data_IF_498695750624
#
_entry.id   IF_498695750624
#
_cell.length_a   1.000
_cell.length_b   1.000
_cell.length_c   1.000
_cell.angle_alpha   90.00
_cell.angle_beta   90.00
_cell.angle_gamma   90.00
#
_symmetry.space_group_name_H-M   'P 1'
#
loop_
_entity.id
_entity.type
_entity.pdbx_description
1 polymer ?
#
# COMPACT_ATOMS: atom_id res chain seq x y z
N UNK A 1 -8.86 -1.38 22.27
CA UNK A 1 -9.86 -2.28 21.42
C UNK A 1 -11.55 -1.97 20.96
N UNK A 2 -12.28 -2.29 21.74
CA UNK A 2 -13.95 -2.02 21.34
C UNK A 2 -13.66 -0.62 20.19
N UNK A 3 -13.61 0.51 20.24
CA UNK A 3 -13.35 1.35 18.74
C UNK A 3 -13.43 1.22 17.48
N UNK A 4 -11.84 0.19 17.43
CA UNK A 4 -11.71 -0.10 16.33
C UNK A 4 -12.54 -1.19 16.09
N UNK A 5 -13.15 -2.02 16.33
CA UNK A 5 -13.94 -3.28 16.26
C UNK A 5 -14.83 -2.14 16.34
N UNK A 6 -15.83 -1.18 16.34
CA UNK A 6 -17.25 -0.41 16.24
C UNK A 6 -16.57 0.40 14.69
N UNK A 7 -15.40 0.61 14.93
CA UNK A 7 -15.17 1.28 13.28
C UNK A 7 -14.95 0.44 12.21
N UNK A 8 -14.23 -0.74 11.88
CA UNK A 8 -14.22 -2.07 11.63
C UNK A 8 -15.53 -2.77 10.98
N UNK A 9 -16.80 -2.59 11.71
CA UNK A 9 -17.82 -2.85 11.97
C UNK A 9 -18.74 -2.08 10.69
N UNK A 10 -18.65 -0.76 10.81
CA UNK A 10 -19.17 0.33 10.34
C UNK A 10 -18.71 -0.14 8.54
N UNK A 11 -17.37 0.06 8.22
CA UNK A 11 -16.70 -0.86 6.80
C UNK A 11 -17.07 -1.59 6.28
N UNK A 12 -17.10 -2.88 7.26
CA UNK A 12 -17.82 -4.19 6.80
C UNK A 12 -19.32 -4.35 6.20
N UNK A 13 -20.27 -3.09 7.48
CA UNK A 13 -21.52 -2.80 6.82
C UNK A 13 -21.88 -2.63 5.62
N UNK A 14 -20.63 -1.30 5.29
CA UNK A 14 -20.65 -0.45 3.96
C UNK A 14 -19.75 -1.48 2.76
N UNK A 15 -19.17 -2.39 2.84
CA UNK A 15 -18.48 -3.23 1.67
C UNK A 15 -19.53 -4.49 1.80
N UNK A 16 -20.79 -4.92 2.64
CA UNK A 16 -21.35 -5.85 2.47
C UNK A 16 -22.81 -5.47 1.32
N UNK A 17 -22.87 -4.11 1.89
CA UNK A 17 -24.11 -3.37 1.38
C UNK A 17 -23.91 -3.04 -0.08
N UNK A 18 -22.13 -2.70 -0.44
CA UNK A 18 -21.86 -2.21 -1.95
C UNK A 18 -21.60 -3.38 -2.89
N UNK A 19 -20.91 -4.35 -2.26
CA UNK A 19 -20.27 -5.68 -3.19
C UNK A 19 -21.68 -6.53 -2.76
N UNK A 20 -21.85 -6.73 -4.05
CA UNK A 20 -22.91 -7.96 -4.17
C UNK A 20 -22.18 -9.56 -4.22
N UNK A 21 -23.09 -10.85 -4.10
CA UNK A 21 -22.91 -11.77 -3.68
C UNK A 21 -21.76 -12.72 -5.27
N UNK A 22 -21.95 -12.14 -6.16
CA UNK A 22 -21.07 -12.02 -7.05
C UNK A 22 -20.01 -11.17 -7.25
N UNK A 23 -19.64 -10.50 -6.33
CA UNK A 23 -18.34 -9.59 -6.52
C UNK A 23 -18.32 -8.41 -7.14
N UNK A 24 -19.51 -7.88 -7.65
CA UNK A 24 -19.93 -6.47 -8.28
C UNK A 24 -20.07 -5.57 -7.65
N UNK A 25 -19.39 -4.39 -7.43
CA UNK A 25 -19.70 -3.06 -7.05
C UNK A 25 -20.46 -2.59 -7.42
N UNK A 26 -21.59 -2.39 -7.01
CA UNK A 26 -23.12 -1.90 -7.22
C UNK A 26 -22.52 -0.47 -7.64
N UNK A 27 -21.64 0.71 -6.97
CA UNK A 27 -21.51 1.77 -8.11
C UNK A 27 -20.76 2.47 -9.03
N UNK A 28 -20.11 1.19 -9.23
CA UNK A 28 -19.37 0.81 -10.94
C UNK A 28 -19.16 -0.70 -11.19
N UNK A 29 -19.91 -1.56 -11.60
CA UNK A 29 -19.50 -2.61 -11.90
C UNK A 29 -18.23 -2.85 -13.22
N UNK A 30 -18.19 -2.02 -13.78
CA UNK A 30 -17.24 -1.59 -14.88
C UNK A 30 -16.05 -1.24 -14.61
N UNK A 31 -15.88 -0.13 -13.70
CA UNK A 31 -15.05 0.57 -13.58
C UNK A 31 -13.60 -0.53 -12.12
N UNK A 32 -12.89 -0.58 -12.92
CA UNK A 32 -11.31 -1.26 -12.06
C UNK A 32 -10.79 -0.49 -10.85
N UNK A 33 -11.71 0.80 -11.07
CA UNK A 33 -10.93 1.40 -9.50
C UNK A 33 -11.57 0.98 -8.74
N UNK A 34 -12.48 0.11 -8.76
CA UNK A 34 -12.87 0.07 -7.43
C UNK A 34 -12.85 -1.60 -7.04
N UNK A 35 -11.85 -2.02 -7.76
CA UNK A 35 -11.38 -3.51 -7.79
C UNK A 35 -10.19 -3.97 -7.20
N UNK A 36 -9.07 -2.96 -7.33
CA UNK A 36 -7.62 -3.44 -7.10
C UNK A 36 -7.33 -3.38 -5.80
N UNK A 37 -7.90 -2.83 -4.68
CA UNK A 37 -7.76 -3.16 -3.33
C UNK A 37 -8.71 -4.36 -2.61
N UNK A 38 -9.62 -4.36 -3.49
CA UNK A 38 -10.97 -5.06 -2.45
C UNK A 38 -10.67 -6.26 -2.62
N UNK A 39 -9.98 -7.38 -3.05
CA UNK A 39 -9.88 -8.96 -2.86
C UNK A 39 -9.60 -8.84 -0.87
N UNK A 40 -8.32 -7.97 -0.89
CA UNK A 40 -7.73 -7.53 -0.04
C UNK A 40 -8.45 -7.09 1.88
N UNK A 41 -9.33 -6.05 0.96
CA UNK A 41 -9.62 -5.04 2.07
C UNK A 41 -11.19 -5.64 2.42
N UNK A 42 -11.78 -6.74 1.34
CA UNK A 42 -12.96 -7.30 2.05
C UNK A 42 -12.68 -8.46 2.77
N UNK A 43 -11.28 -9.18 2.76
CA UNK A 43 -10.96 -10.46 3.89
C UNK A 43 -10.61 -9.41 5.16
N UNK A 44 -9.80 -8.35 5.19
CA UNK A 44 -9.92 -7.55 6.52
C UNK A 44 -10.58 -7.44 7.00
N UNK A 45 -12.25 -7.18 6.38
CA UNK A 45 -13.80 -6.75 6.93
C UNK A 45 -14.01 -8.28 7.32
N UNK A 46 -13.64 -9.13 6.88
CA UNK A 46 -14.68 -10.90 7.53
C UNK A 46 -14.88 -11.37 5.95
N UNK A 47 -15.26 -10.36 4.99
CA UNK A 47 -16.36 -10.99 3.64
C UNK A 47 -14.95 -12.10 2.65
N UNK A 48 -13.94 -12.39 3.37
CA UNK A 48 -13.07 -13.03 2.34
C UNK A 48 -14.03 -13.65 1.07
N UNK A 49 -15.18 -14.22 1.41
CA UNK A 49 -15.84 -15.03 0.32
C UNK A 49 -16.18 -13.96 -1.12
N UNK A 50 -16.56 -12.68 -0.67
CA UNK A 50 -16.82 -11.89 -1.50
C UNK A 50 -15.56 -11.43 -2.01
N UNK A 51 -14.39 -11.29 -1.48
CA UNK A 51 -13.35 -11.04 -2.07
C UNK A 51 -12.49 -12.09 -2.66
N UNK A 52 -12.99 -13.13 -2.88
CA UNK A 52 -12.65 -14.31 -3.48
C UNK A 52 -13.16 -13.79 -5.08
N UNK A 53 -14.88 -13.48 -5.19
CA UNK A 53 -15.70 -13.13 -6.07
C UNK A 53 -15.18 -12.18 -6.80
N UNK A 54 -14.78 -10.80 -5.94
CA UNK A 54 -14.19 -9.93 -6.68
C UNK A 54 -12.69 -9.93 -7.13
N UNK A 55 -11.76 -10.95 -6.71
CA UNK A 55 -10.86 -11.88 -7.70
C UNK A 55 -10.95 -12.47 -8.97
N UNK A 56 -11.64 -12.83 -8.84
CA UNK A 56 -12.78 -13.87 -10.02
C UNK A 56 -13.07 -12.57 -10.82
N UNK A 57 -13.58 -12.15 -10.79
CA UNK A 57 -14.19 -10.54 -11.61
C UNK A 57 -13.09 -10.01 -12.19
N UNK A 58 -12.04 -9.74 -11.73
CA UNK A 58 -10.93 -9.02 -11.83
C UNK A 58 -10.23 -9.62 -13.22
N UNK A 59 -9.90 -11.04 -13.10
CA UNK A 59 -9.34 -12.13 -13.83
C UNK A 59 -10.18 -12.51 -14.88
N UNK A 60 -11.19 -11.89 -14.82
CA UNK A 60 -12.43 -12.16 -15.97
C UNK A 60 -12.45 -10.91 -17.20
N UNK A 61 -12.57 -9.87 -16.33
CA UNK A 61 -12.71 -8.37 -16.85
C UNK A 61 -11.40 -7.46 -16.95
N UNK A 62 -11.03 -7.32 -16.40
CA UNK A 62 -10.21 -6.23 -15.43
C UNK A 62 -8.63 -6.45 -16.31
N UNK A 63 -8.49 -7.80 -16.79
CA UNK A 63 -6.91 -7.98 -17.54
C UNK A 63 -6.71 -8.40 -18.87
N UNK A 64 -5.48 -7.94 -19.42
CA UNK A 64 -5.41 -8.15 -21.09
C UNK A 64 -4.69 -9.43 -20.92
N UNK A 65 -4.27 -9.72 -22.21
CA UNK A 65 -4.13 -11.46 -22.42
C UNK A 65 -2.39 -10.73 -21.99
N UNK A 66 -2.20 -9.92 -21.45
CA UNK A 66 -0.75 -10.18 -20.90
C UNK A 66 -0.48 -10.34 -19.45
N UNK A 67 -2.22 -9.73 -18.84
CA UNK A 67 -2.52 -9.79 -17.30
C UNK A 67 -1.56 -8.56 -17.03
N UNK A 68 -1.97 -7.76 -17.67
CA UNK A 68 -1.96 -5.89 -17.36
C UNK A 68 -3.24 -5.40 -17.11
N UNK A 69 -3.70 -4.81 -16.06
CA UNK A 69 -4.66 -4.02 -15.25
C UNK A 69 -5.10 -2.85 -16.52
N UNK A 70 -6.52 -3.89 -16.88
CA UNK A 70 -7.17 -2.65 -17.97
C UNK A 70 -8.04 -1.92 -16.88
N UNK A 71 -8.20 -0.44 -17.95
CA UNK A 71 -9.19 0.49 -16.82
C UNK A 71 -9.00 1.91 -17.69
N UNK A 72 -9.99 3.02 -17.85
CA UNK A 72 -10.11 3.92 -18.29
C UNK A 72 -8.70 4.54 -18.59
N UNK A 73 -8.66 5.60 -19.50
CA UNK A 73 -7.36 5.96 -20.13
C UNK A 73 -6.88 7.25 -19.14
N UNK A 74 -7.97 7.48 -17.68
CA UNK A 74 -7.60 8.33 -16.97
C UNK A 74 -6.65 7.82 -15.53
N UNK A 75 -6.67 5.80 -15.82
CA UNK A 75 -5.63 5.54 -15.09
C UNK A 75 -4.19 5.17 -15.34
N UNK A 76 -3.40 6.46 -14.66
CA UNK A 76 -2.14 6.16 -15.12
C UNK A 76 -1.59 4.70 -15.11
N UNK A 77 -0.03 4.77 -15.60
CA UNK A 77 0.50 3.18 -15.52
C UNK A 77 1.64 2.87 -14.28
N UNK A 78 1.59 3.82 -13.35
CA UNK A 78 1.91 3.90 -12.54
C UNK A 78 0.94 3.71 -11.13
N UNK A 79 -0.14 4.12 -11.18
CA UNK A 79 -1.40 3.46 -10.71
C UNK A 79 -1.91 2.11 -11.40
N UNK A 80 -1.73 1.46 -12.41
CA UNK A 80 -2.35 0.24 -12.69
C UNK A 80 -1.11 -0.43 -11.90
N UNK A 81 0.04 -0.72 -12.03
CA UNK A 81 1.31 -0.67 -11.55
C UNK A 81 1.24 -1.44 -9.43
N UNK A 82 0.57 -0.14 -9.47
CA UNK A 82 0.54 0.07 -7.71
C UNK A 82 -0.82 -1.01 -7.55
N UNK A 83 -1.76 -1.07 -8.63
CA UNK A 83 -2.91 -1.98 -8.19
C UNK A 83 -2.90 -3.25 -8.71
N UNK A 84 -1.63 -3.41 -9.30
CA UNK A 84 -1.50 -4.69 -9.68
C UNK A 84 -1.08 -5.20 -8.42
N UNK A 85 -0.06 -4.63 -7.73
CA UNK A 85 0.88 -5.33 -6.60
C UNK A 85 -0.21 -5.32 -5.44
N UNK A 86 -1.23 -4.50 -5.25
CA UNK A 86 -2.08 -5.13 -4.17
C UNK A 86 -3.17 -5.60 -4.90
N UNK A 87 -3.31 -6.49 -5.81
CA UNK A 87 -4.28 -7.36 -6.30
C UNK A 87 -3.93 -9.00 -6.47
N UNK A 88 -2.47 -8.70 -6.58
CA UNK A 88 -1.47 -10.14 -6.48
C UNK A 88 -1.89 -9.98 -4.49
N UNK A 89 -1.63 -9.68 -3.66
CA UNK A 89 -1.44 -9.95 -2.00
C UNK A 89 -2.97 -9.95 -1.84
N UNK A 90 -4.10 -9.76 -2.21
CA UNK A 90 -5.12 -9.82 -2.04
C UNK A 90 -5.33 -10.64 -2.51
N UNK A 91 -5.34 -11.29 -4.05
CA UNK A 91 -5.24 -12.68 -4.53
C UNK A 91 -4.80 -14.03 -3.72
N UNK A 92 -3.79 -13.68 -3.28
CA UNK A 92 -3.09 -14.89 -2.40
C UNK A 92 -4.00 -14.64 -1.15
N UNK A 93 -3.68 -14.16 -0.34
CA UNK A 93 -5.18 -14.16 0.61
C UNK A 93 -6.29 -14.67 0.94
N UNK A 94 -6.96 -14.31 -0.69
CA UNK A 94 -7.76 -14.99 -0.76
C UNK A 94 -8.29 -17.02 -1.64
N UNK A 95 -6.84 -16.89 -1.71
CA UNK A 95 -6.67 -18.38 -2.01
C UNK A 95 -6.72 -18.43 -3.63
N UNK A 96 -6.59 -17.02 -4.43
CA UNK A 96 -6.40 -17.01 -5.78
C UNK A 96 -5.64 -17.14 -6.34
N UNK A 97 -4.83 -18.27 -6.47
CA UNK A 97 -3.26 -18.32 -7.03
C UNK A 97 -3.27 -18.30 -8.78
N UNK A 98 -4.40 -18.74 -9.04
CA UNK A 98 -4.27 -18.97 -10.86
C UNK A 98 -4.15 -17.04 -10.80
N UNK A 99 -4.44 -16.39 -10.17
CA UNK A 99 -4.70 -14.56 -10.32
C UNK A 99 -3.64 -14.01 -9.64
N UNK A 100 -3.00 -14.35 -8.69
CA UNK A 100 -1.41 -13.96 -7.95
C UNK A 100 -0.47 -14.21 -8.61
N UNK A 101 -0.31 -15.65 -9.57
CA UNK A 101 0.31 -15.70 -10.21
C UNK A 101 0.80 -15.06 -11.61
N UNK A 102 -0.43 -14.99 -12.37
CA UNK A 102 -0.54 -14.23 -13.43
C UNK A 102 -0.11 -12.70 -13.05
N UNK A 103 -0.19 -11.80 -12.17
CA UNK A 103 -0.51 -10.65 -11.97
C UNK A 103 1.35 -10.91 -11.27
N UNK A 104 1.33 -11.85 -10.79
CA UNK A 104 2.89 -11.36 -10.12
C UNK A 104 4.39 -12.28 -11.35
N UNK A 105 3.45 -12.81 -12.19
CA UNK A 105 4.34 -13.01 -13.15
C UNK A 105 4.77 -11.73 -14.32
N UNK A 106 3.47 -11.26 -14.74
CA UNK A 106 3.21 -9.85 -15.06
C UNK A 106 4.24 -8.77 -14.23
N UNK A 107 4.31 -8.55 -13.63
CA UNK A 107 4.79 -7.88 -12.09
C UNK A 107 6.38 -7.80 -12.10
N UNK A 108 6.96 -9.15 -12.22
CA UNK A 108 8.25 -9.85 -12.45
C UNK A 108 8.93 -9.32 -13.76
N UNK A 109 7.89 -9.48 -14.59
CA UNK A 109 8.70 -9.11 -16.35
C UNK A 109 8.73 -7.59 -16.56
N UNK A 110 8.14 -6.63 -15.79
CA UNK A 110 8.03 -5.33 -15.48
C UNK A 110 9.04 -4.94 -14.75
N UNK A 111 10.02 -5.67 -13.74
CA UNK A 111 10.93 -5.19 -12.70
C UNK A 111 12.04 -4.67 -13.76
N UNK A 112 12.70 -3.95 -13.33
CA UNK A 112 13.86 -3.47 -13.97
C UNK A 112 15.39 -4.27 -13.32
N UNK A 113 16.10 -5.48 -13.85
CA UNK A 113 16.70 -6.35 -12.68
C UNK A 113 18.17 -5.91 -12.70
N UNK A 114 18.18 -4.24 -12.63
CA UNK A 114 19.84 -3.76 -12.74
C UNK A 114 19.28 -3.18 -11.69
N UNK A 115 18.04 -2.07 -11.03
CA UNK A 115 17.82 -1.25 -9.85
C UNK A 115 17.17 -2.34 -8.87
N UNK A 116 16.40 -3.38 -9.38
CA UNK A 116 15.13 -3.94 -8.81
C UNK A 116 13.99 -3.60 -8.54
N UNK A 117 14.07 -2.20 -8.87
CA UNK A 117 12.31 -0.92 -9.00
C UNK A 117 11.61 -1.76 -9.89
N UNK A 118 10.70 -1.03 -10.63
CA UNK A 118 9.34 -0.85 -11.31
C UNK A 118 9.72 0.48 -12.39
N UNK A 119 10.25 0.87 -12.81
CA UNK A 119 10.81 1.93 -13.58
C UNK A 119 9.83 2.61 -15.04
N UNK A 120 9.37 3.59 -14.70
CA UNK A 120 8.22 3.99 -15.56
C UNK A 120 8.51 5.27 -15.85
N UNK A 121 8.45 6.08 -17.25
CA UNK A 121 8.53 7.82 -17.36
C UNK A 121 7.44 8.66 -15.88
N UNK A 122 8.41 9.49 -15.57
CA UNK A 122 7.92 10.55 -14.44
C UNK A 122 8.34 11.90 -15.08
N UNK A 123 7.72 12.94 -15.09
CA UNK A 123 7.28 13.84 -15.85
C UNK A 123 8.40 15.14 -14.70
N UNK A 124 8.03 14.76 -13.51
CA UNK A 124 9.00 15.27 -12.28
C UNK A 124 10.60 15.49 -12.82
N UNK A 125 10.62 14.40 -13.39
CA UNK A 125 12.57 13.86 -13.33
C UNK A 125 13.03 14.12 -14.61
N UNK A 126 12.07 14.44 -15.80
CA UNK A 126 12.15 14.22 -17.29
C UNK A 126 12.91 13.34 -17.62
N UNK A 127 12.69 11.79 -17.04
CA UNK A 127 13.19 10.98 -16.90
C UNK A 127 12.39 9.79 -16.64
N UNK A 128 13.24 8.26 -17.21
CA UNK A 128 12.06 7.47 -16.63
C UNK A 128 12.91 6.68 -14.82
N UNK A 129 12.33 6.54 -13.94
CA UNK A 129 13.00 6.00 -13.15
C UNK A 129 12.01 5.51 -11.94
N UNK A 130 12.51 4.33 -11.24
CA UNK A 130 11.53 4.08 -10.50
C UNK A 130 11.21 4.64 -9.34
N UNK A 131 10.04 4.52 -8.62
CA UNK A 131 9.34 5.22 -7.27
C UNK A 131 9.18 4.20 -6.62
N UNK A 132 9.01 4.45 -4.94
CA UNK A 132 9.77 3.55 -4.10
C UNK A 132 8.44 3.16 -3.34
N UNK A 133 7.32 4.07 -3.39
CA UNK A 133 5.49 3.71 -2.92
C UNK A 133 5.19 2.53 -4.24
N UNK A 134 5.30 2.95 -5.72
CA UNK A 134 5.04 2.26 -6.53
C UNK A 134 5.95 1.04 -6.73
N UNK A 135 7.34 0.95 -6.55
CA UNK A 135 7.92 -0.14 -6.76
C UNK A 135 7.24 -1.33 -5.45
N UNK A 136 7.06 -0.43 -4.23
CA UNK A 136 6.97 -1.46 -2.95
C UNK A 136 5.32 -2.32 -3.08
N UNK A 137 5.12 -1.60 -4.09
CA UNK A 137 3.44 -2.03 -3.80
C UNK A 137 3.40 -3.54 -4.85
N UNK A 138 4.40 -3.43 -5.86
CA UNK A 138 4.34 -4.72 -6.52
C UNK A 138 5.43 -5.42 -5.88
N UNK A 139 6.72 -5.09 -4.90
CA UNK A 139 7.44 -5.91 -4.65
C UNK A 139 6.65 -6.08 -2.91
N UNK A 140 5.93 -6.02 -2.62
CA UNK A 140 4.23 -6.73 -1.59
C UNK A 140 3.96 -7.56 -2.04
N UNK A 141 3.31 -7.54 -3.65
CA UNK A 141 2.71 -8.57 -4.14
C UNK A 141 3.56 -9.62 -4.84
N UNK A 142 4.66 -9.54 -5.51
CA UNK A 142 5.51 -10.33 -5.53
C UNK A 142 6.14 -11.26 -4.52
N UNK A 143 6.18 -11.00 -3.38
CA UNK A 143 6.97 -11.89 -2.08
C UNK A 143 5.67 -12.30 -1.68
N UNK A 144 4.67 -11.82 -1.19
CA UNK A 144 2.86 -12.46 -1.17
C UNK A 144 2.60 -14.06 -2.34
N UNK A 145 2.98 -13.24 -3.38
CA UNK A 145 3.04 -14.78 -4.54
C UNK A 145 4.03 -15.38 -4.81
N UNK A 146 4.47 -15.69 -4.02
CA UNK A 146 6.25 -16.30 -4.01
C UNK A 146 7.26 -16.29 -5.09
N UNK A 147 7.39 -15.22 -5.61
CA UNK A 147 8.42 -14.77 -6.68
C UNK A 147 9.55 -14.18 -5.84
N UNK A 148 9.81 -15.11 -5.38
CA UNK A 148 10.90 -14.75 -4.14
C UNK A 148 12.39 -13.92 -4.74
N UNK A 149 12.51 -14.67 -5.70
CA UNK A 149 13.88 -13.63 -6.43
C UNK A 149 13.83 -12.21 -6.58
N UNK A 150 12.35 -11.96 -7.22
CA UNK A 150 12.11 -10.59 -8.02
C UNK A 150 11.90 -9.66 -6.42
N UNK A 151 10.93 -10.40 -5.44
CA UNK A 151 10.83 -9.76 -4.04
C UNK A 151 12.06 -9.16 -3.53
N UNK A 152 13.01 -10.25 -3.73
CA UNK A 152 14.72 -9.87 -2.95
C UNK A 152 15.03 -8.45 -3.59
N UNK A 153 15.47 -8.71 -4.76
CA UNK A 153 15.77 -7.06 -5.67
C UNK A 153 15.39 -5.78 -5.21
N UNK A 154 14.38 -5.97 -5.22
CA UNK A 154 13.23 -5.03 -5.07
C UNK A 154 13.65 -4.66 -3.19
N UNK A 155 14.01 -5.53 -2.32
CA UNK A 155 13.75 -5.75 -0.85
C UNK A 155 15.47 -5.11 -0.86
N UNK A 156 16.68 -5.93 -1.37
CA UNK A 156 18.30 -5.27 -1.39
C UNK A 156 18.08 -3.42 -2.19
N UNK A 157 16.68 -3.25 -3.13
CA UNK A 157 16.99 -1.98 -3.27
C UNK A 157 16.77 -1.31 -2.16
N UNK A 158 15.53 -1.28 -1.55
CA UNK A 158 14.84 -0.36 -0.58
C UNK A 158 16.04 -0.73 0.87
N UNK A 159 16.78 -1.23 0.95
CA UNK A 159 17.73 -1.83 2.17
C UNK A 159 19.00 -0.69 1.83
N UNK A 160 19.03 -0.53 1.11
CA UNK A 160 20.36 0.34 0.01
C UNK A 160 19.74 1.37 -0.28
N UNK A 161 18.53 2.01 -0.43
CA UNK A 161 18.00 3.39 -0.72
C UNK A 161 17.88 4.11 0.72
N UNK A 162 17.69 3.67 1.84
CA UNK A 162 18.02 3.98 2.82
C UNK A 162 19.30 4.98 2.92
N UNK A 163 20.39 4.51 2.47
CA UNK A 163 22.08 4.69 2.51
C UNK A 163 22.18 5.33 1.76
N UNK A 164 21.62 5.59 0.77
CA UNK A 164 22.54 6.44 -0.59
C UNK A 164 21.29 7.74 -0.79
N UNK A 165 20.83 8.11 0.51
CA UNK A 165 19.89 9.59 0.58
C UNK A 165 21.44 10.07 0.24
N UNK A 166 21.16 11.28 -0.61
CA UNK A 166 22.30 12.72 -0.89
C UNK A 166 22.33 13.48 0.73
N UNK A 167 20.97 14.41 1.40
CA UNK A 167 20.65 15.23 1.74
C UNK A 167 20.08 14.38 3.63
N UNK A 168 20.52 14.98 4.85
CA UNK A 168 19.88 14.54 5.94
C UNK A 168 18.52 15.41 6.03
N UNK A 169 18.13 15.09 6.50
CA UNK A 169 16.46 15.60 6.66
C UNK A 169 15.45 15.48 5.68
N UNK A 170 16.39 15.08 4.46
CA UNK A 170 15.13 14.46 3.20
C UNK A 170 14.75 13.33 2.61
N UNK A 171 14.20 12.42 2.19
CA UNK A 171 14.59 11.63 1.74
C UNK A 171 13.34 10.92 0.01
N UNK A 172 14.30 10.73 -0.61
CA UNK A 172 13.95 11.25 -2.24
C UNK A 172 13.00 9.65 -2.13
N UNK A 173 12.57 9.67 -2.62
CA UNK A 173 11.02 8.45 -2.95
C UNK A 173 12.45 7.81 -4.95
N UNK A 174 12.59 8.65 -5.08
CA UNK A 174 12.77 8.10 -6.55
C UNK A 174 14.46 7.28 -6.77
N UNK A 175 14.38 6.63 -7.48
CA UNK A 175 16.12 6.25 -7.98
C UNK A 175 15.97 5.57 -9.46
N UNK A 176 16.97 5.58 -10.38
CA UNK A 176 17.17 5.07 -11.75
C UNK A 176 17.70 3.71 -11.37
N UNK A 177 17.94 3.60 -13.14
CA UNK A 177 18.49 1.89 -13.32
C UNK A 177 19.76 1.58 -12.27
N UNK A 178 20.67 2.39 -12.50
CA UNK A 178 22.27 2.42 -11.44
C UNK A 178 22.03 2.58 -10.43
N UNK A 179 20.84 2.69 -10.10
CA UNK A 179 20.33 2.65 -8.56
C UNK A 179 20.58 4.71 -7.63
N UNK A 180 21.01 5.08 -8.11
CA UNK A 180 21.73 6.67 -8.22
C UNK A 180 20.21 7.01 -7.82
N UNK A 181 19.98 8.12 -6.59
CA UNK A 181 19.14 8.64 -6.21
C UNK A 181 18.40 9.82 -6.71
N UNK A 182 17.03 10.24 -7.19
CA UNK A 182 17.15 11.39 -7.78
C UNK A 182 16.68 12.27 -7.02
N UNK A 183 17.75 13.19 -6.59
CA UNK A 183 17.80 14.53 -5.71
C UNK A 183 16.95 15.80 -5.77
N UNK A 184 15.63 15.39 -7.08
CA UNK A 184 15.15 16.42 -7.53
C UNK A 184 13.79 16.64 -6.64
N UNK A 185 13.11 17.60 -6.05
CA UNK A 185 11.68 17.45 -5.44
C UNK A 185 10.86 17.31 -6.95
N UNK A 186 9.82 17.04 -6.76
CA UNK A 186 8.51 17.25 -7.36
C UNK A 186 7.60 18.24 -7.73
N UNK A 187 7.38 18.66 -8.53
CA UNK A 187 6.23 20.15 -8.35
C UNK A 187 5.10 20.41 -7.07
N UNK A 188 4.63 19.26 -6.19
CA UNK A 188 4.04 18.73 -5.66
C UNK A 188 5.04 18.89 -3.79
N UNK A 189 6.41 19.02 -3.89
CA UNK A 189 6.98 19.03 -3.04
C UNK A 189 7.17 17.25 -2.66
N UNK A 190 6.15 16.96 -1.30
CA UNK A 190 6.16 16.36 -0.62
C UNK A 190 5.47 14.81 -1.41
N UNK A 191 4.67 14.97 -2.53
CA UNK A 191 4.85 14.01 -3.41
C UNK A 191 5.62 12.75 -3.63
N UNK A 192 6.86 12.69 -3.91
CA UNK A 192 8.12 12.27 -4.43
C UNK A 192 9.16 12.45 -3.31
N UNK A 193 9.15 12.93 -2.39
CA UNK A 193 10.15 13.10 -0.93
C UNK A 193 9.02 12.99 0.45
N UNK A 194 9.91 13.33 1.16
CA UNK A 194 9.59 13.04 2.52
C UNK A 194 10.81 13.96 3.62
N UNK A 195 10.40 15.30 3.66
CA UNK A 195 11.13 15.99 4.13
C UNK A 195 10.83 16.06 5.55
N UNK A 196 11.67 16.33 6.69
CA UNK A 196 11.43 16.25 8.16
C UNK A 196 10.88 17.47 8.75
N UNK A 197 11.13 18.61 8.14
CA UNK A 197 10.50 19.96 8.47
C UNK A 197 9.27 20.62 7.31
N UNK A 198 8.93 19.48 6.83
CA UNK A 198 7.73 20.60 5.86
C UNK A 198 6.42 20.34 6.91
N UNK A 199 4.83 20.98 6.71
CA UNK A 199 4.26 20.81 7.82
C UNK A 199 2.90 19.73 7.71
N UNK A 200 3.15 19.17 6.31
CA UNK A 200 2.17 18.14 5.33
C UNK A 200 3.30 17.36 5.33
N UNK A 201 3.35 15.68 4.98
CA UNK A 201 3.84 14.70 4.48
C UNK A 201 2.73 13.92 4.10
N UNK A 202 3.19 12.72 3.29
CA UNK A 202 2.63 11.18 2.89
C UNK A 202 3.72 10.60 3.38
N UNK A 203 3.52 9.91 5.03
CA UNK A 203 3.82 9.35 5.30
C UNK A 203 3.61 7.15 5.10
N UNK A 204 1.91 7.08 4.24
CA UNK A 204 2.13 6.03 3.52
C UNK A 204 2.71 5.33 2.38
N UNK A 205 3.27 6.24 1.83
CA UNK A 205 5.02 5.73 1.15
C UNK A 205 5.54 4.92 1.28
N UNK A 206 5.85 5.03 2.51
CA UNK A 206 6.57 4.26 2.96
C UNK A 206 6.05 3.09 3.72
N UNK A 207 4.91 2.73 3.40
CA UNK A 207 3.73 1.80 4.05
C UNK A 207 4.55 0.38 3.19
N UNK A 208 4.11 0.52 1.90
CA UNK A 208 4.53 -0.46 0.77
C UNK A 208 6.05 -0.83 0.88
N UNK A 209 7.12 -0.05 1.18
CA UNK A 209 8.46 -0.35 0.88
C UNK A 209 8.35 -1.09 2.14
N UNK A 210 8.10 -0.40 3.88
CA UNK A 210 8.11 -1.50 5.05
C UNK A 210 7.53 -2.68 5.07
N UNK A 211 6.57 -2.82 4.29
CA UNK A 211 6.05 -4.03 3.91
C UNK A 211 6.33 -4.97 3.06
N UNK A 212 7.21 -4.31 2.04
CA UNK A 212 7.49 -5.21 0.87
C UNK A 212 9.06 -5.96 1.59
N UNK A 213 9.80 -5.15 2.59
CA UNK A 213 10.99 -5.55 3.48
C UNK A 213 10.45 -6.66 4.27
N UNK A 214 9.17 -6.75 5.05
CA UNK A 214 8.64 -7.66 6.07
C UNK A 214 8.17 -8.59 5.40
N UNK A 215 7.20 -8.75 4.10
CA UNK A 215 7.06 -10.14 3.70
C UNK A 215 8.39 -10.44 2.63
N UNK A 216 9.18 -9.87 2.57
CA UNK A 216 10.58 -10.12 1.93
C UNK A 216 11.20 -11.36 3.17
N UNK A 217 11.60 -10.41 4.49
CA UNK A 217 11.81 -11.25 5.24
C UNK A 217 11.52 -12.56 6.17
N UNK A 218 10.17 -12.66 5.91
CA UNK A 218 9.71 -13.57 6.20
C UNK A 218 9.59 -14.61 5.51
N UNK A 219 9.51 -14.20 3.71
CA UNK A 219 9.26 -15.15 2.60
C UNK A 219 10.74 -16.15 2.51
N UNK A 220 12.20 -15.31 3.21
CA UNK A 220 13.75 -15.83 3.13
C UNK A 220 13.87 -15.93 4.45
N UNK A 221 13.38 -15.74 5.65
CA UNK A 221 13.80 -15.91 6.78
C UNK A 221 15.35 -14.50 6.99
N UNK A 222 15.13 -13.75 6.73
CA UNK A 222 16.51 -12.80 6.70
C UNK A 222 15.88 -11.67 7.19
N UNK A 223 16.48 -11.49 8.82
CA UNK A 223 15.90 -10.76 9.58
C UNK A 223 16.42 -8.90 9.21
N UNK A 224 17.19 -8.78 8.70
CA UNK A 224 18.08 -7.53 7.96
C UNK A 224 16.85 -6.81 7.58
N UNK A 225 16.33 -7.38 6.73
CA UNK A 225 14.66 -6.75 6.17
C UNK A 225 14.05 -6.23 6.64
N UNK A 226 13.62 -7.14 8.22
CA UNK A 226 12.73 -6.26 9.19
C UNK A 226 13.48 -5.21 10.16
N UNK A 227 15.03 -5.20 10.27
CA UNK A 227 15.61 -4.14 10.88
C UNK A 227 15.53 -3.07 9.93
N UNK A 228 15.77 -3.59 8.59
CA UNK A 228 15.70 -2.14 7.58
C UNK A 228 14.27 -1.41 7.56
N UNK A 229 13.46 -2.22 7.51
CA UNK A 229 11.77 -1.65 7.68
C UNK A 229 12.12 -0.79 8.79
N UNK A 230 12.33 -1.42 10.42
CA UNK A 230 12.30 -0.35 11.24
C UNK A 230 13.03 1.08 11.23
N UNK A 231 13.91 0.45 10.30
CA UNK A 231 14.45 1.99 10.05
C UNK A 231 13.99 3.16 9.59
N UNK A 232 12.61 2.09 8.36
CA UNK A 232 11.82 3.38 7.60
C UNK A 232 10.77 4.10 8.60
N UNK A 233 10.49 3.06 9.91
CA UNK A 233 9.63 3.31 10.50
C UNK A 233 10.34 4.80 11.57
N UNK A 234 11.65 4.83 11.79
CA UNK A 234 12.67 5.19 12.62
C UNK A 234 12.63 6.99 11.67
N UNK A 235 12.77 6.68 10.65
CA UNK A 235 13.19 7.79 9.47
C UNK A 235 11.63 8.74 9.82
N UNK A 236 10.47 8.15 9.24
CA UNK A 236 9.43 8.88 9.59
C UNK A 236 8.86 9.07 10.96
N UNK A 237 8.86 8.36 12.09
CA UNK A 237 9.25 9.52 13.24
C UNK A 237 9.91 9.94 13.51
N UNK A 238 11.30 10.52 12.37
CA UNK A 238 12.01 11.46 13.07
C UNK A 238 11.38 12.63 13.06
N UNK A 239 10.46 12.91 11.94
CA UNK A 239 9.57 14.00 11.65
C UNK A 239 9.41 15.21 12.60
N UNK A 240 9.45 16.71 12.75
CA UNK A 240 9.23 17.45 14.06
C UNK A 240 7.76 17.29 14.40
N UNK A 241 7.11 16.95 13.88
CA UNK A 241 5.18 16.31 14.15
C UNK A 241 5.16 15.45 14.05
N UNK A 242 4.20 14.66 14.60
CA UNK A 242 3.55 13.54 14.64
C UNK A 242 3.16 12.91 13.59
N UNK A 243 3.62 11.92 12.75
CA UNK A 243 3.02 11.61 11.52
C UNK A 243 1.51 10.99 11.64
N UNK A 244 1.21 10.28 12.62
CA UNK A 244 -0.12 10.14 13.03
C UNK A 244 -1.02 11.03 12.65
N UNK A 245 -0.81 12.22 13.07
CA UNK A 245 -1.75 13.90 12.74
C UNK A 245 -1.61 14.15 10.96
N UNK A 246 -0.30 13.90 10.33
CA UNK A 246 -0.77 13.21 9.12
C UNK A 246 -2.00 13.11 8.33
N UNK A 247 -2.77 14.05 7.01
CA UNK A 247 -3.77 13.84 5.61
C UNK A 247 -3.54 12.00 5.64
N UNK A 248 -2.38 11.47 5.68
CA UNK A 248 -1.81 10.46 4.58
C UNK A 248 -1.17 9.24 5.39
N UNK A 249 -1.27 8.93 6.48
CA UNK A 249 -0.32 8.57 7.02
C UNK A 249 -1.22 6.98 6.95
N UNK A 250 -2.22 7.15 7.00
CA UNK A 250 -3.48 5.78 6.89
C UNK A 250 -2.87 4.16 6.80
N UNK A 251 -2.59 3.47 6.24
CA UNK A 251 -1.76 2.23 6.17
C UNK A 251 -0.59 2.21 6.48
N UNK A 252 0.44 3.08 6.82
CA UNK A 252 1.29 3.01 7.55
C UNK A 252 1.57 2.40 8.96
N UNK A 253 0.53 2.92 9.38
CA UNK A 253 -0.21 2.00 11.23
C UNK A 253 -0.51 0.50 10.46
N UNK A 254 -0.98 0.36 9.38
CA UNK A 254 -0.63 -1.36 9.59
C UNK A 254 0.52 -2.05 8.76
N UNK A 255 1.24 -1.22 8.14
CA UNK A 255 3.05 -1.87 8.10
C UNK A 255 3.67 -2.02 9.61
N UNK A 256 3.09 -1.01 10.25
CA UNK A 256 4.38 -1.36 11.63
C UNK A 256 3.29 -1.93 12.21
N UNK A 257 2.41 -2.57 12.59
CA UNK A 257 1.85 -3.80 13.16
C UNK A 257 2.36 -5.10 12.85
N UNK A 258 2.43 -5.07 10.91
CA UNK A 258 3.12 -6.53 10.77
C UNK A 258 4.48 -6.44 11.04
N UNK A 259 5.24 -5.56 10.75
CA UNK A 259 6.66 -5.76 11.66
C UNK A 259 6.84 -6.16 13.21
N UNK A 260 5.53 -5.11 13.77
CA UNK A 260 5.59 -5.38 15.34
C UNK A 260 5.53 -6.99 15.69
N UNK A 261 4.50 -7.77 14.50
CA UNK A 261 4.46 -9.16 14.60
C UNK A 261 5.74 -9.63 14.14
N UNK A 262 6.97 -9.38 13.50
CA UNK A 262 8.00 -9.74 13.28
C UNK A 262 8.75 -9.92 14.40
N UNK A 263 8.82 -8.92 15.05
CA UNK A 263 10.14 -8.40 16.08
C UNK A 263 9.97 -8.08 17.26
N UNK A 264 8.81 -8.00 17.52
CA UNK A 264 8.11 -7.61 18.99
C UNK A 264 8.48 -6.19 19.24
N UNK A 265 8.65 -5.17 18.72
CA UNK A 265 8.99 -3.87 19.13
C UNK A 265 8.06 -3.12 19.70
N UNK A 266 7.51 -3.36 20.76
CA UNK A 266 6.38 -3.01 21.20
C UNK A 266 5.87 -0.65 20.56
N UNK A 267 6.76 -0.24 20.17
CA UNK A 267 7.19 1.45 20.15
C UNK A 267 6.30 1.20 18.68
N UNK A 268 6.18 0.15 18.11
CA UNK A 268 5.77 0.19 16.53
C UNK A 268 4.03 0.10 16.68
N UNK A 269 3.99 -0.77 17.54
CA UNK A 269 2.19 -1.12 18.07
C UNK A 269 1.64 0.16 18.58
N UNK A 270 2.67 0.86 19.35
CA UNK A 270 1.51 2.14 20.62
C UNK A 270 2.00 2.80 19.02
N UNK A 271 2.86 3.24 17.87
CA UNK A 271 2.89 4.14 16.85
C UNK A 271 1.45 3.88 16.01
N UNK A 272 1.31 2.49 15.26
CA UNK A 272 0.27 2.15 14.96
C UNK A 272 -1.27 2.50 15.38
N UNK A 273 -1.46 2.42 16.82
CA UNK A 273 -2.53 2.80 18.04
C UNK A 273 -2.88 4.03 17.74
N UNK A 274 -1.56 4.96 18.29
CA UNK A 274 -1.72 6.45 17.88
C UNK A 274 -2.41 6.79 16.68
N UNK A 275 -2.03 6.30 15.06
CA UNK A 275 -2.58 6.92 14.30
C UNK A 275 -3.90 6.18 14.07
N UNK A 276 -4.30 4.73 14.50
CA UNK A 276 -5.76 4.44 14.21
C UNK A 276 -6.78 5.18 15.33
N UNK A 277 -6.15 5.68 16.30
CA UNK A 277 -7.53 6.71 17.15
C UNK A 277 -7.41 7.88 16.17
N UNK A 278 -6.46 8.79 15.48
CA UNK A 278 -6.80 9.51 14.37
C UNK A 278 -8.14 8.73 13.65
N UNK A 279 -7.16 7.92 12.59
CA UNK A 279 -8.54 7.14 12.08
C UNK A 279 -9.89 6.71 12.48
N UNK A 280 -9.88 6.35 13.35
CA UNK A 280 -10.96 6.07 14.20
C UNK A 280 -12.41 7.74 14.08
N UNK A 281 -11.46 8.55 14.58
CA UNK A 281 -11.79 10.15 15.04
C UNK A 281 -11.93 10.64 13.62
N UNK A 282 -12.19 10.35 12.72
CA UNK A 282 -12.17 10.59 11.49
C UNK A 282 -12.73 10.18 10.28
N UNK A 283 -13.56 8.87 10.88
CA UNK A 283 -14.29 7.97 10.31
C UNK A 283 -15.69 8.90 9.61
N UNK A 284 -15.95 8.92 9.00
CA UNK A 284 -17.35 9.08 8.48
C UNK A 284 -18.45 8.50 9.09
N UNK A 285 -19.58 8.61 9.06
CA UNK A 285 -20.69 8.24 9.40
C UNK A 285 -20.81 6.59 9.09
N UNK A 286 -21.09 6.34 7.72
CA UNK A 286 -21.21 5.54 6.47
C UNK A 286 -20.29 4.61 6.94
N UNK A 287 -19.19 4.68 7.95
CA UNK A 287 -18.07 3.89 7.53
C UNK A 287 -16.55 4.06 7.15
N UNK A 288 -16.85 4.97 5.67
CA UNK A 288 -15.36 5.41 4.87
C UNK A 288 -14.87 6.36 5.49
N UNK A 289 -13.50 6.53 4.92
CA UNK A 289 -12.81 8.27 5.01
C UNK A 289 -12.79 8.64 4.10
N UNK A 290 -12.91 10.20 3.89
CA UNK A 290 -13.03 11.00 3.20
C UNK A 290 -11.38 11.84 2.90
N UNK A 291 -10.99 11.59 1.23
CA UNK A 291 -9.58 11.88 1.19
C UNK A 291 -9.17 13.38 1.55
N UNK A 292 -7.71 13.77 2.39
CA UNK A 292 -7.33 14.74 2.19
C UNK A 292 -6.89 15.50 1.82
N UNK A 293 -6.42 16.68 1.00
CA UNK A 293 -7.28 18.00 1.94
C UNK A 293 -8.97 17.82 0.92
N UNK A 294 -9.80 17.05 0.22
CA UNK A 294 -10.48 17.18 -0.72
C UNK A 294 -11.90 17.55 -0.16
N UNK A 295 -12.06 17.35 1.35
CA UNK A 295 -12.86 17.56 2.30
C UNK A 295 -14.49 16.20 2.36
N UNK A 296 -14.99 16.58 3.38
CA UNK A 296 -16.41 15.13 3.17
C UNK A 296 -17.31 15.52 1.74
N UNK A 297 -17.17 14.13 1.15
CA UNK A 297 -18.17 13.89 0.57
C UNK A 297 -17.92 14.60 -0.95
N UNK A 298 -17.03 15.52 -1.30
CA UNK A 298 -16.34 15.84 -2.76
C UNK A 298 -15.48 14.77 -3.74
N UNK A 299 -14.93 13.37 -2.80
CA UNK A 299 -14.15 12.75 -3.88
C UNK A 299 -15.38 11.79 -4.71
N UNK A 300 -14.79 11.56 -5.80
CA UNK A 300 -15.81 10.80 -6.39
C UNK A 300 -15.49 9.47 -5.67
N UNK A 301 -16.59 8.22 -5.77
CA UNK A 301 -17.21 7.09 -4.65
C UNK A 301 -15.46 5.74 -4.94
N UNK A 302 -15.25 6.10 -6.44
CA UNK A 302 -13.73 4.81 -6.17
C UNK A 302 -12.37 5.10 -5.76
N UNK A 303 -12.55 6.89 -5.46
CA UNK A 303 -11.31 7.39 -5.10
C UNK A 303 -11.74 7.20 -3.60
N UNK A 304 -12.69 7.52 -2.83
CA UNK A 304 -13.21 7.70 -1.19
C UNK A 304 -12.49 6.27 -0.88
N UNK A 305 -13.21 5.09 -2.14
CA UNK A 305 -13.10 3.84 -1.46
C UNK A 305 -11.36 3.03 -1.37
N UNK A 306 -10.76 4.09 -2.45
CA UNK A 306 -9.43 3.34 -2.50
C UNK A 306 -8.85 4.67 -1.23
N UNK A 307 -8.95 5.66 -1.01
CA UNK A 307 -8.70 6.25 0.16
C UNK A 307 -8.99 5.38 1.52
N UNK A 308 -9.78 4.81 1.83
CA UNK A 308 -11.10 4.43 2.87
C UNK A 308 -9.93 2.68 3.07
N UNK A 309 -9.33 2.13 1.99
CA UNK A 309 -8.69 1.00 1.53
C UNK A 309 -7.44 1.11 2.80
N UNK A 310 -6.50 2.07 2.45
CA UNK A 310 -5.50 2.75 3.39
C UNK A 310 -5.54 2.51 4.46
N UNK A 311 -6.72 3.45 4.85
CA UNK A 311 -7.06 3.55 6.36
C UNK A 311 -7.53 2.46 6.96
N UNK A 312 -8.13 1.72 6.65
CA UNK A 312 -9.17 0.58 6.91
C UNK A 312 -7.85 -0.91 7.03
N UNK A 313 -6.67 -0.99 6.56
CA UNK A 313 -5.72 -1.90 6.99
C UNK A 313 -5.49 -1.33 8.32
N UNK A 314 -5.03 -0.37 8.78
CA UNK A 314 -4.48 -0.26 10.19
C UNK A 314 -6.31 -0.61 11.06
N UNK A 315 -7.09 -0.20 11.02
CA UNK A 315 -7.76 0.20 12.14
C UNK A 315 -8.26 -1.48 11.70
N UNK A 316 -8.59 -1.77 11.36
CA UNK A 316 -9.00 -3.63 10.98
C UNK A 316 -8.19 -4.35 11.58
N UNK A 317 -6.57 -3.98 11.29
CA UNK A 317 -5.68 -5.00 12.25
C UNK A 317 -5.60 -4.60 14.10
N UNK A 318 -6.10 -3.42 13.87
CA UNK A 318 -6.12 -2.92 15.31
C UNK A 318 -7.09 -3.72 16.19
N UNK A 319 -7.99 -3.91 15.62
CA UNK A 319 -9.20 -4.21 15.95
C UNK A 319 -9.24 -5.71 15.67
N UNK A 320 -8.04 -6.61 15.24
CA UNK A 320 -7.91 -7.90 14.91
C UNK A 320 -7.52 -8.51 16.78
N UNK A 321 -6.34 -7.36 16.91
CA UNK A 321 -5.63 -7.53 18.41
C UNK A 321 -5.94 -8.42 19.56
N UNK A 322 -5.73 -9.31 20.44
CA UNK A 322 -6.14 -10.02 21.48
C UNK A 322 -6.34 -8.59 22.69
N UNK A 323 -7.50 -9.12 23.29
CA UNK A 323 -7.48 -8.25 24.51
C UNK A 323 -6.55 -8.40 25.69
N UNK A 324 -5.65 -7.09 26.04
CA UNK A 324 -4.84 -7.61 26.74
C UNK A 324 -5.51 -7.39 28.22
#
# INVERSE_FOLDING_TARGET
>A
MKRYRDAAAKLQHWLDTHFDAEGRCVLGSDDVRFYSKAPYLLTMAGLRAKGARVAKRVYERFLDERGDLTGPPTLSVDQRVYGMGWLALGATVVERFDLADRIAGRLAERQDAQCGGIVLPDADAEEEVAEACFSGGAGMGLAAAGKHQAAQLMAERFVALLDDQPETGRFYNRFRRDGSVVAKPAAGAWEKMYDLELPEQRPANFATVALTLVWAGRAMGEERYFAAAGRYADLVYSHRLDPAEFGRATKFGWAMIQLYDDTGDSRLLERAQRLGDVLVREQSDDGLWDPRPLGQGTAPPWERLSYSSDCAMTVCALAGLPQA
#
